data_IF_233959026293
#
_entry.id   IF_233959026293
#
_cell.length_a   1.000
_cell.length_b   1.000
_cell.length_c   1.000
_cell.angle_alpha   90.00
_cell.angle_beta   90.00
_cell.angle_gamma   90.00
#
_symmetry.space_group_name_H-M   'P 1'
#
loop_
_entity.id
_entity.type
_entity.pdbx_description
1 polymer ?
#
# COMPACT_ATOMS: atom_id res chain seq x y z
N UNK A 1 -60.69 10.58 18.76
CA UNK A 1 -60.36 8.69 19.08
C UNK A 1 -59.26 8.59 19.84
N UNK A 2 -58.84 7.25 20.22
CA UNK A 2 -57.67 7.17 20.97
C UNK A 2 -56.49 6.89 20.34
N UNK A 3 -55.75 6.78 21.37
CA UNK A 3 -54.12 6.37 20.55
C UNK A 3 -54.17 4.77 20.38
N UNK A 4 -53.60 4.11 19.78
CA UNK A 4 -54.19 2.80 19.75
C UNK A 4 -52.61 2.34 20.17
N UNK A 5 -51.67 3.10 20.82
CA UNK A 5 -50.46 2.93 21.21
C UNK A 5 -50.34 3.04 22.87
N UNK A 6 -51.20 4.43 23.34
CA UNK A 6 -51.35 4.53 25.15
C UNK A 6 -52.17 4.25 25.71
N UNK A 7 -53.56 4.47 24.57
CA UNK A 7 -55.31 4.59 25.03
C UNK A 7 -54.96 5.66 25.54
N UNK A 8 -54.47 7.08 25.67
CA UNK A 8 -55.24 8.28 25.57
C UNK A 8 -55.83 8.87 24.32
N UNK A 9 -56.78 9.39 25.17
CA UNK A 9 -57.95 9.85 23.91
C UNK A 9 -57.10 11.85 23.26
N UNK A 10 -57.18 11.64 22.20
CA UNK A 10 -56.55 12.23 21.12
C UNK A 10 -57.46 12.83 20.40
N UNK A 11 -57.04 14.65 20.34
CA UNK A 11 -58.17 15.34 20.15
C UNK A 11 -57.65 15.86 18.44
N UNK A 12 -57.97 15.94 17.82
CA UNK A 12 -58.67 16.13 16.38
C UNK A 12 -57.96 17.60 15.86
N UNK A 13 -57.48 17.59 15.29
CA UNK A 13 -56.48 16.93 13.43
C UNK A 13 -54.82 16.80 14.48
N UNK A 14 -54.98 15.97 15.15
CA UNK A 14 -53.52 15.94 15.94
C UNK A 14 -52.92 14.48 14.98
N UNK A 15 -51.75 15.16 14.54
CA UNK A 15 -50.77 14.13 13.79
C UNK A 15 -49.76 12.95 14.78
N UNK A 16 -49.74 13.71 15.82
CA UNK A 16 -49.33 12.92 16.91
C UNK A 16 -49.62 12.84 18.10
N UNK A 17 -49.82 11.66 19.07
CA UNK A 17 -50.29 11.57 20.68
C UNK A 17 -49.20 12.39 21.21
N UNK A 18 -50.14 13.85 21.86
CA UNK A 18 -49.11 14.07 22.53
C UNK A 18 -48.67 13.56 24.27
N UNK A 19 -49.45 12.46 24.66
CA UNK A 19 -48.65 11.85 25.74
C UNK A 19 -47.83 10.75 25.72
N UNK A 20 -47.74 10.14 24.05
CA UNK A 20 -46.53 8.94 24.16
C UNK A 20 -45.52 9.07 22.74
N UNK A 21 -45.97 10.65 21.90
CA UNK A 21 -45.29 10.92 20.86
C UNK A 21 -45.10 9.94 19.43
N UNK A 22 -47.05 8.42 19.59
CA UNK A 22 -46.81 7.97 18.77
C UNK A 22 -47.49 8.57 17.51
N UNK A 23 -47.44 8.52 16.00
CA UNK A 23 -47.91 8.78 15.55
C UNK A 23 -49.60 8.53 15.21
N UNK A 24 -50.48 9.20 14.91
CA UNK A 24 -52.19 8.91 14.93
C UNK A 24 -52.66 8.38 13.71
N UNK A 25 -51.66 9.15 12.55
CA UNK A 25 -52.13 8.47 10.87
C UNK A 25 -51.43 7.59 10.16
N UNK A 26 -52.45 6.62 10.30
CA UNK A 26 -52.43 4.94 9.68
C UNK A 26 -51.83 5.49 8.19
N UNK A 27 -50.94 4.95 7.28
CA UNK A 27 -50.80 5.69 5.94
C UNK A 27 -51.76 4.72 4.84
N UNK A 28 -52.68 5.09 5.01
CA UNK A 28 -53.80 5.08 3.47
C UNK A 28 -54.20 6.20 2.95
N UNK A 29 -53.24 6.38 1.90
CA UNK A 29 -53.29 7.13 0.84
C UNK A 29 -51.64 6.74 0.18
N UNK A 30 -51.52 5.67 -0.47
CA UNK A 30 -49.85 5.77 -1.25
C UNK A 30 -50.05 4.76 -2.35
N UNK A 31 -51.11 4.70 -3.30
CA UNK A 31 -50.82 3.38 -4.39
C UNK A 31 -50.29 4.44 -5.33
N UNK A 32 -48.83 4.87 -4.99
CA UNK A 32 -48.14 4.89 -6.10
C UNK A 32 -48.11 4.12 -7.50
N UNK A 33 -48.63 4.32 -8.54
CA UNK A 33 -48.15 3.61 -9.76
C UNK A 33 -47.02 2.95 -9.14
N UNK A 34 -46.32 2.15 -9.53
CA UNK A 34 -45.35 1.37 -9.20
C UNK A 34 -45.09 2.04 -10.84
N UNK A 35 -44.40 2.79 -11.35
CA UNK A 35 -43.66 3.29 -12.24
C UNK A 35 -43.03 2.30 -12.43
N UNK A 36 -42.16 1.43 -13.25
CA UNK A 36 -41.64 0.20 -13.41
C UNK A 36 -40.40 0.93 -12.97
N UNK A 37 -40.08 0.50 -11.82
CA UNK A 37 -38.76 1.02 -11.02
C UNK A 37 -37.35 0.89 -12.31
N UNK A 38 -36.74 2.21 -13.03
CA UNK A 38 -36.33 2.39 -14.01
C UNK A 38 -34.67 1.51 -13.18
N UNK A 39 -34.73 -0.04 -13.97
CA UNK A 39 -33.66 -0.75 -13.34
C UNK A 39 -32.88 -0.41 -13.27
N UNK A 40 -31.88 0.62 -12.07
CA UNK A 40 -30.76 1.24 -11.96
C UNK A 40 -29.99 -0.13 -11.65
N UNK A 41 -29.29 0.31 -13.36
CA UNK A 41 -28.11 -0.89 -13.42
C UNK A 41 -27.12 -0.86 -12.52
N UNK A 42 -26.91 -1.43 -11.41
CA UNK A 42 -26.17 -1.95 -10.09
C UNK A 42 -24.79 -2.07 -10.88
N UNK A 43 -24.40 -0.83 -11.54
CA UNK A 43 -23.38 -1.13 -12.14
C UNK A 43 -22.18 -2.00 -11.08
N UNK A 44 -21.55 -2.95 -11.21
CA UNK A 44 -20.69 -3.95 -10.93
C UNK A 44 -19.37 -3.83 -10.14
N UNK A 45 -19.50 -2.74 -9.65
CA UNK A 45 -18.43 -2.27 -8.92
C UNK A 45 -16.97 -3.45 -8.98
N UNK A 46 -15.95 -3.11 -10.12
CA UNK A 46 -14.71 -3.71 -10.18
C UNK A 46 -14.50 -4.38 -8.44
N UNK A 47 -13.54 -5.25 -8.74
CA UNK A 47 -13.08 -6.24 -7.52
C UNK A 47 -12.61 -5.29 -6.75
N UNK A 48 -11.60 -4.47 -7.38
CA UNK A 48 -10.49 -3.96 -6.40
C UNK A 48 -11.57 -2.92 -5.61
N UNK A 49 -12.82 -2.43 -6.21
CA UNK A 49 -13.85 -1.46 -5.29
C UNK A 49 -14.34 -1.96 -4.40
N UNK A 50 -15.01 -2.77 -4.83
CA UNK A 50 -15.78 -4.21 -3.59
C UNK A 50 -14.73 -4.42 -2.71
N UNK A 51 -12.99 -4.64 -3.05
CA UNK A 51 -12.56 -4.65 -1.75
C UNK A 51 -12.49 -3.39 -0.71
N UNK A 52 -11.87 -2.35 -1.40
CA UNK A 52 -11.27 -1.48 -0.67
C UNK A 52 -12.85 -0.66 0.24
N UNK A 53 -14.28 -0.63 -0.41
CA UNK A 53 -15.51 -0.64 0.33
C UNK A 53 -15.54 -1.98 1.44
N UNK A 54 -15.01 -2.99 1.55
CA UNK A 54 -15.22 -3.71 2.30
C UNK A 54 -16.29 -4.78 1.99
N UNK A 55 -16.81 -4.64 0.75
CA UNK A 55 -17.69 -5.81 -0.12
C UNK A 55 -17.17 -6.90 0.42
N UNK A 56 -16.51 -7.49 0.32
CA UNK A 56 -16.00 -8.69 0.24
C UNK A 56 -16.24 -9.74 1.03
N UNK A 57 -16.20 -10.77 1.23
CA UNK A 57 -15.72 -11.39 2.32
C UNK A 57 -14.68 -11.47 3.32
N UNK A 58 -14.91 -11.41 4.80
CA UNK A 58 -13.10 -11.90 5.80
C UNK A 58 -12.30 -12.32 4.92
N UNK A 59 -12.83 -13.77 4.68
CA UNK A 59 -11.75 -14.58 4.37
C UNK A 59 -10.99 -13.80 2.88
N UNK A 60 -11.93 -13.99 2.10
CA UNK A 60 -11.25 -13.48 0.70
C UNK A 60 -10.01 -12.39 1.01
N UNK A 61 -10.71 -11.45 1.70
CA UNK A 61 -10.18 -9.74 2.02
C UNK A 61 -9.05 -10.24 2.44
N UNK A 62 -8.58 -11.02 3.33
CA UNK A 62 -7.63 -11.21 4.11
C UNK A 62 -6.69 -12.19 3.36
N UNK A 63 -7.20 -13.56 3.08
CA UNK A 63 -6.32 -14.02 2.38
C UNK A 63 -6.41 -14.11 1.15
N UNK A 64 -6.79 -14.36 0.41
CA UNK A 64 -6.94 -14.28 -0.92
C UNK A 64 -5.95 -13.00 -1.42
N UNK A 65 -6.62 -11.83 -1.17
CA UNK A 65 -5.59 -10.73 -1.24
C UNK A 65 -4.27 -10.43 -0.90
N UNK A 66 -3.74 -10.96 0.14
CA UNK A 66 -2.95 -11.07 0.57
C UNK A 66 -1.75 -11.49 0.38
N UNK A 67 -2.34 -13.11 -0.08
CA UNK A 67 -1.66 -14.41 -0.97
C UNK A 67 -1.06 -13.87 -2.38
N UNK A 68 -1.98 -12.87 -3.19
CA UNK A 68 -1.90 -12.97 -4.53
C UNK A 68 -0.76 -11.41 -4.35
N UNK A 69 -1.07 -10.73 -3.25
CA UNK A 69 0.28 -9.40 -2.75
C UNK A 69 1.34 -9.98 -2.94
N UNK A 70 1.51 -10.99 -2.13
CA UNK A 70 2.67 -11.71 -1.44
C UNK A 70 3.19 -12.39 -2.75
N UNK A 71 2.56 -13.59 -3.58
CA UNK A 71 2.95 -13.80 -4.72
C UNK A 71 3.59 -12.59 -5.92
N UNK A 72 2.72 -11.88 -6.26
CA UNK A 72 3.09 -10.34 -6.99
C UNK A 72 4.35 -9.92 -6.73
N UNK A 73 4.19 -9.73 -5.54
CA UNK A 73 5.44 -8.43 -4.53
C UNK A 73 7.21 -9.55 -4.46
N UNK A 74 6.94 -10.56 -3.24
CA UNK A 74 7.79 -11.33 -3.06
C UNK A 74 8.19 -12.36 -4.01
N UNK A 75 7.47 -13.31 -4.35
CA UNK A 75 7.64 -14.14 -5.20
C UNK A 75 8.27 -13.38 -6.84
N UNK A 76 7.67 -12.51 -7.40
CA UNK A 76 7.94 -11.40 -8.23
C UNK A 76 9.52 -10.92 -8.32
N UNK A 77 9.78 -10.56 -7.05
CA UNK A 77 11.46 -9.76 -7.09
C UNK A 77 11.98 -10.70 -7.08
N UNK A 78 11.84 -12.18 -6.04
CA UNK A 78 12.72 -13.16 -5.87
C UNK A 78 12.77 -13.65 -7.48
N UNK A 79 12.14 -13.79 -8.39
CA UNK A 79 12.22 -14.34 -9.51
C UNK A 79 12.53 -13.56 -10.72
N UNK A 80 12.47 -11.73 -10.58
CA UNK A 80 13.68 -11.03 -11.50
C UNK A 80 14.74 -11.14 -10.78
N UNK A 81 15.14 -10.73 -9.88
CA UNK A 81 16.76 -11.43 -9.49
C UNK A 81 17.23 -12.58 -9.89
N UNK A 82 16.65 -13.65 -10.30
CA UNK A 82 17.40 -14.88 -10.59
C UNK A 82 17.65 -14.74 -11.64
N UNK A 83 17.06 -14.03 -12.52
CA UNK A 83 17.40 -13.45 -13.99
C UNK A 83 17.93 -12.36 -14.78
N UNK A 84 17.90 -11.47 -13.51
CA UNK A 84 18.99 -10.13 -13.40
C UNK A 84 19.91 -10.12 -12.66
N UNK A 85 21.14 -10.98 -12.92
CA UNK A 85 22.20 -10.31 -11.80
C UNK A 85 22.16 -9.18 -11.01
N UNK A 86 22.17 -8.14 -10.36
CA UNK A 86 22.34 -7.11 -9.64
C UNK A 86 23.37 -6.49 -9.99
N UNK A 87 24.49 -7.35 -9.70
CA UNK A 87 25.87 -6.90 -9.84
C UNK A 87 26.33 -6.05 -11.35
N UNK A 88 25.18 -6.48 -12.55
CA UNK A 88 25.21 -5.66 -13.68
C UNK A 88 24.81 -4.59 -14.03
N UNK A 89 24.09 -4.47 -13.30
CA UNK A 89 22.71 -3.15 -12.67
C UNK A 89 23.65 -2.05 -12.20
N UNK A 90 23.62 -1.12 -12.65
CA UNK A 90 24.22 0.46 -12.00
C UNK A 90 23.58 0.77 -10.81
N UNK A 91 23.74 1.30 -9.56
CA UNK A 91 22.95 1.40 -8.40
C UNK A 91 22.41 2.12 -8.55
N UNK A 92 22.39 3.67 -9.16
CA UNK A 92 21.42 4.30 -9.17
C UNK A 92 20.11 3.79 -9.98
N UNK A 93 20.65 3.01 -10.71
CA UNK A 93 19.08 2.47 -11.96
C UNK A 93 18.57 1.94 -10.70
N UNK A 94 19.52 0.77 -9.88
CA UNK A 94 18.54 -0.46 -8.81
C UNK A 94 18.33 0.47 -8.12
N UNK A 95 18.20 1.78 -7.63
CA UNK A 95 18.09 2.27 -6.48
C UNK A 95 16.63 2.79 -6.46
N UNK A 96 16.38 3.75 -8.37
CA UNK A 96 15.22 4.17 -8.61
C UNK A 96 14.14 2.77 -8.78
N UNK A 97 15.04 1.54 -9.15
CA UNK A 97 13.79 0.52 -8.79
C UNK A 97 13.10 -0.05 -8.11
N UNK A 98 14.45 -0.45 -7.20
CA UNK A 98 13.52 -0.39 -5.48
C UNK A 98 12.59 0.52 -5.32
N UNK A 99 13.39 2.10 -5.42
CA UNK A 99 11.99 2.93 -4.35
C UNK A 99 10.83 3.17 -5.21
N UNK A 100 10.74 2.60 -6.53
CA UNK A 100 9.88 2.65 -7.36
C UNK A 100 8.23 1.83 -6.78
N UNK A 101 8.84 0.45 -7.04
CA UNK A 101 8.55 -0.99 -6.07
C UNK A 101 8.13 -0.70 -4.60
N UNK A 102 8.64 -0.10 -4.14
CA UNK A 102 8.72 0.20 -1.98
C UNK A 102 7.54 1.28 -2.34
N UNK A 103 7.13 2.39 -3.39
CA UNK A 103 6.21 3.50 -3.51
C UNK A 103 4.89 2.50 -3.85
N UNK A 104 4.91 1.68 -4.75
CA UNK A 104 3.98 0.12 -5.44
C UNK A 104 3.21 -0.32 -3.82
N UNK A 105 4.60 -1.20 -3.16
CA UNK A 105 4.23 -1.81 -1.93
C UNK A 105 3.52 -1.12 -1.30
N UNK A 106 3.80 0.04 -0.69
CA UNK A 106 2.75 1.25 0.29
C UNK A 106 1.66 1.52 -0.10
N UNK A 107 1.64 1.14 -1.53
CA UNK A 107 -0.24 1.68 -1.77
C UNK A 107 -1.02 0.34 -1.92
N UNK A 108 -0.31 -0.96 -1.99
CA UNK A 108 -0.75 -1.66 -2.06
C UNK A 108 -1.75 -2.13 -0.89
N UNK A 109 0.08 -1.98 0.20
CA UNK A 109 -0.92 -2.12 1.86
C UNK A 109 -1.59 -1.57 2.76
N UNK A 110 -1.31 -0.17 1.87
CA UNK A 110 -2.89 0.69 2.29
C UNK A 110 -4.12 0.20 1.80
N UNK A 111 -4.00 0.42 0.54
CA UNK A 111 -5.39 -0.98 -0.33
C UNK A 111 -6.01 -2.08 0.16
N UNK A 112 -4.46 -3.16 0.46
CA UNK A 112 -5.14 -4.30 1.00
C UNK A 112 -5.52 -3.76 2.84
N UNK A 113 -4.66 -3.02 3.49
CA UNK A 113 -5.33 -3.26 5.15
C UNK A 113 -6.50 -2.27 5.18
N UNK A 114 -7.20 -1.10 4.55
CA UNK A 114 -8.35 -1.10 4.88
C UNK A 114 -9.16 -1.30 4.13
N UNK A 115 -9.18 -2.50 2.81
CA UNK A 115 -10.39 -2.99 2.58
C UNK A 115 -10.56 -4.50 3.35
N UNK A 116 -9.54 -4.82 3.91
CA UNK A 116 -9.50 -6.10 5.09
C UNK A 116 -10.06 -5.42 6.60
N UNK A 117 -9.77 -4.39 6.98
CA UNK A 117 -10.00 -3.68 7.89
C UNK A 117 -11.94 -3.29 7.88
N UNK A 118 -12.51 -2.97 6.69
CA UNK A 118 -13.45 -2.22 6.21
C UNK A 118 -14.36 -3.65 6.77
N UNK A 119 -13.67 -4.59 5.37
CA UNK A 119 -14.73 -6.57 5.71
C UNK A 119 -14.59 -6.36 6.70
N UNK A 120 -13.88 -6.65 8.00
CA UNK A 120 -13.97 -7.03 9.18
C UNK A 120 -14.89 -6.26 10.27
N UNK A 121 -14.88 -4.92 9.64
CA UNK A 121 -15.79 -4.23 10.54
C UNK A 121 -16.76 -4.19 10.22
N UNK A 122 -17.45 -5.11 8.91
CA UNK A 122 -18.75 -5.02 8.43
C UNK A 122 -19.06 -6.62 8.63
N UNK A 123 -18.35 -7.38 8.51
CA UNK A 123 -18.75 -9.08 9.16
C UNK A 123 -18.90 -9.11 11.00
N UNK A 124 -18.14 -8.23 12.21
CA UNK A 124 -18.63 -7.87 13.18
C UNK A 124 -20.30 -6.74 13.23
N UNK A 125 -20.54 -6.19 12.31
CA UNK A 125 -21.83 -5.44 11.99
C UNK A 125 -23.06 -6.58 11.75
N UNK A 126 -22.79 -7.44 11.10
CA UNK A 126 -23.84 -8.60 10.54
C UNK A 126 -24.31 -9.29 11.46
N UNK A 127 -23.50 -9.45 12.88
CA UNK A 127 -23.01 -10.57 14.18
C UNK A 127 -22.87 -12.03 13.68
N UNK A 128 -21.67 -11.91 12.91
CA UNK A 128 -20.92 -12.84 13.22
C UNK A 128 -19.75 -13.39 13.79
N UNK A 129 -18.75 -14.14 14.11
CA UNK A 129 -18.24 -14.71 15.24
C UNK A 129 -17.06 -13.15 15.42
N UNK A 130 -17.09 -13.18 16.39
CA UNK A 130 -15.84 -11.86 16.86
C UNK A 130 -14.58 -12.39 17.14
N UNK A 131 -14.24 -13.04 16.52
CA UNK A 131 -12.66 -13.80 17.24
C UNK A 131 -11.65 -13.64 16.03
N UNK A 132 -12.22 -13.97 14.97
CA UNK A 132 -11.58 -14.17 13.73
C UNK A 132 -11.65 -12.30 13.37
N UNK A 133 -12.37 -11.36 12.60
CA UNK A 133 -12.38 -9.95 12.34
C UNK A 133 -11.42 -9.59 13.61
N UNK A 134 -11.44 -9.59 14.54
CA UNK A 134 -10.47 -8.97 15.86
C UNK A 134 -8.82 -9.58 15.68
N UNK A 135 -8.40 -10.52 15.45
CA UNK A 135 -7.58 -11.34 15.07
C UNK A 135 -7.23 -10.26 13.93
N UNK A 136 -7.78 -10.72 12.85
CA UNK A 136 -7.78 -10.16 11.70
C UNK A 136 -6.62 -8.19 12.03
N UNK A 137 -7.50 -7.65 12.40
CA UNK A 137 -7.56 -6.32 12.52
C UNK A 137 -6.58 -6.21 13.54
N UNK A 138 -5.99 -6.99 14.39
CA UNK A 138 -4.87 -6.94 15.34
C UNK A 138 -3.37 -7.19 14.68
N UNK A 139 -4.01 -8.14 13.83
CA UNK A 139 -2.32 -8.76 12.79
C UNK A 139 -2.17 -7.07 11.72
N UNK A 140 -3.07 -6.69 11.24
CA UNK A 140 -3.04 -5.82 10.43
C UNK A 140 -2.55 -4.42 11.23
N UNK A 141 -2.84 -4.33 12.53
CA UNK A 141 -2.22 -3.42 13.32
C UNK A 141 -0.91 -3.31 13.50
N UNK A 142 -0.66 -4.63 14.06
CA UNK A 142 0.51 -5.22 14.13
C UNK A 142 1.52 -4.38 12.82
N UNK A 143 1.17 -4.89 11.65
CA UNK A 143 1.78 -4.96 10.47
C UNK A 143 2.45 -3.18 10.23
N UNK A 144 1.07 -2.56 10.46
CA UNK A 144 1.49 -0.94 10.66
C UNK A 144 2.72 -0.77 11.75
N UNK A 145 2.90 -1.13 12.06
CA UNK A 145 3.89 -0.86 13.54
C UNK A 145 5.56 -1.34 13.36
N UNK A 146 5.18 -2.49 12.42
CA UNK A 146 6.39 -3.63 11.68
C UNK A 146 6.55 -2.13 10.42
N UNK A 147 5.59 -1.59 9.61
CA UNK A 147 6.06 -0.87 8.63
C UNK A 147 6.86 0.88 9.16
N UNK A 148 5.76 0.90 10.28
CA UNK A 148 6.25 2.53 10.63
C UNK A 148 7.33 2.55 10.97
N UNK A 149 8.65 1.57 11.66
CA UNK A 149 9.90 0.89 12.33
C UNK A 149 10.92 0.90 11.10
N UNK A 150 10.38 -0.33 10.11
CA UNK A 150 11.33 -0.64 8.86
C UNK A 150 11.35 0.49 7.88
N UNK A 151 10.39 1.02 7.39
CA UNK A 151 10.52 2.19 6.19
C UNK A 151 11.37 2.91 6.81
N UNK A 152 11.64 3.86 7.16
CA UNK A 152 12.43 4.95 7.96
C UNK A 152 13.81 3.96 8.25
N UNK A 153 13.99 2.97 8.72
CA UNK A 153 15.47 1.98 8.57
C UNK A 153 16.13 2.08 7.49
N UNK A 154 15.07 1.46 6.83
CA UNK A 154 15.19 0.83 5.38
C UNK A 154 15.96 2.12 4.33
N UNK A 155 15.09 3.20 4.65
CA UNK A 155 15.63 4.46 3.84
C UNK A 155 16.78 5.27 4.58
N UNK A 156 16.75 5.18 5.78
CA UNK A 156 18.22 5.69 6.42
C UNK A 156 19.61 4.66 5.71
N UNK A 157 19.65 3.32 5.79
CA UNK A 157 20.14 2.68 5.43
C UNK A 157 20.47 3.23 3.84
N UNK A 158 19.67 3.12 3.11
CA UNK A 158 19.82 3.04 1.93
C UNK A 158 20.22 4.52 1.64
N UNK A 159 19.80 6.13 2.25
CA UNK A 159 20.44 7.16 2.35
C UNK A 159 21.94 7.23 2.71
N UNK A 160 22.36 6.35 3.55
CA UNK A 160 23.78 6.16 3.91
C UNK A 160 24.64 5.89 3.03
N UNK A 161 23.74 4.71 2.01
CA UNK A 161 24.86 3.85 1.03
C UNK A 161 24.72 5.19 -0.05
N UNK A 162 23.97 5.92 -0.62
CA UNK A 162 23.88 6.70 -0.97
C UNK A 162 24.87 8.09 -0.87
N UNK A 163 25.00 8.53 0.27
CA UNK A 163 25.63 9.21 0.68
C UNK A 163 27.06 8.97 1.17
N UNK A 164 27.44 7.88 1.08
CA UNK A 164 28.77 7.47 1.13
C UNK A 164 29.58 7.78 0.17
N UNK A 165 28.44 6.82 -1.51
CA UNK A 165 29.53 7.47 -2.21
C UNK A 165 28.87 8.77 -3.20
N UNK A 166 28.19 9.53 -2.61
CA UNK A 166 27.91 10.73 -3.54
C UNK A 166 28.88 11.98 -2.42
N UNK A 167 29.75 11.45 -1.40
CA UNK A 167 30.61 12.51 -0.71
C UNK A 167 31.56 11.75 -0.65
N UNK A 168 32.31 10.74 -1.47
CA UNK A 168 32.98 9.74 -1.48
C UNK A 168 34.46 10.40 -1.60
N UNK A 169 35.55 11.01 -0.77
CA UNK A 169 37.08 11.44 -1.35
C UNK A 169 37.90 11.02 -1.72
N UNK A 170 37.82 10.68 -2.97
CA UNK A 170 38.87 10.26 -3.73
C UNK A 170 39.52 10.71 -4.50
N UNK A 171 41.13 10.34 -5.25
CA UNK A 171 41.79 11.36 -5.81
C UNK A 171 42.35 10.59 -6.75
N UNK A 172 42.19 10.49 -7.82
CA UNK A 172 42.81 9.78 -9.15
C UNK A 172 44.04 10.55 -9.39
N UNK A 173 45.00 9.77 -9.35
CA UNK A 173 46.47 10.31 -9.82
C UNK A 173 47.24 9.32 -10.47
N UNK A 174 47.89 9.53 -11.65
CA UNK A 174 48.47 9.32 -12.63
C UNK A 174 50.24 9.72 -12.20
N UNK A 175 50.94 8.30 -12.55
CA UNK A 175 52.48 8.40 -12.00
C UNK A 175 52.98 9.07 -13.37
N UNK A 176 54.26 9.98 -12.80
CA UNK A 176 55.04 10.47 -13.66
C UNK A 176 55.39 9.77 -14.95
N UNK A 177 55.41 8.70 -15.03
CA UNK A 177 55.63 7.58 -16.26
C UNK A 177 54.35 7.30 -17.11
N UNK A 178 53.49 7.80 -16.59
CA UNK A 178 52.09 7.72 -17.16
C UNK A 178 51.73 6.07 -17.11
N UNK A 179 52.29 5.45 -16.46
CA UNK A 179 52.31 3.78 -16.45
C UNK A 179 51.33 3.31 -15.27
N UNK A 180 51.05 3.99 -14.77
CA UNK A 180 50.17 3.43 -12.86
C UNK A 180 49.16 5.03 -12.97
N UNK A 181 48.37 4.21 -12.37
CA UNK A 181 46.98 4.58 -12.20
C UNK A 181 46.40 4.59 -9.98
N UNK A 182 46.69 5.56 -9.64
CA UNK A 182 46.37 5.25 -8.32
C UNK A 182 45.39 6.02 -7.93
N UNK A 183 44.55 5.04 -7.10
CA UNK A 183 43.19 5.93 -6.57
C UNK A 183 43.48 6.03 -4.62
N UNK A 184 43.78 6.99 -4.57
CA UNK A 184 43.54 7.42 -3.00
C UNK A 184 42.35 7.85 -2.75
N UNK A 185 41.63 7.01 -1.64
CA UNK A 185 40.55 7.67 -0.99
C UNK A 185 39.83 6.33 -0.77
N UNK A 186 38.38 7.41 -0.12
CA UNK A 186 37.01 6.12 -0.04
C UNK A 186 36.50 5.66 -1.99
N UNK A 187 36.00 4.07 -1.52
CA UNK A 187 35.79 3.49 -2.75
C UNK A 187 33.98 5.38 -3.35
N UNK A 188 34.09 5.40 -3.93
CA UNK A 188 33.07 6.20 -4.57
C UNK A 188 31.95 5.05 -5.77
N UNK A 189 30.85 5.59 -5.86
CA UNK A 189 29.93 5.13 -6.43
C UNK A 189 30.30 4.53 -8.50
N UNK A 190 31.00 6.42 -8.80
CA UNK A 190 31.50 6.70 -9.85
C UNK A 190 32.64 6.11 -10.23
N UNK A 191 33.60 5.95 -9.44
CA UNK A 191 34.99 5.53 -9.81
C UNK A 191 35.27 4.73 -10.33
N UNK A 192 34.43 3.26 -10.52
CA UNK A 192 35.09 2.17 -11.29
C UNK A 192 34.68 2.66 -13.11
N UNK A 193 33.65 3.87 -13.27
CA UNK A 193 33.36 4.00 -14.39
C UNK A 193 34.41 5.16 -14.67
N UNK A 194 35.10 5.94 -14.31
CA UNK A 194 35.92 7.20 -14.30
C UNK A 194 37.35 6.61 -14.63
N UNK A 195 37.48 5.53 -13.98
CA UNK A 195 38.72 4.68 -14.17
C UNK A 195 38.29 4.20 -15.62
N UNK A 196 37.55 3.42 -15.78
CA UNK A 196 36.98 2.72 -16.85
C UNK A 196 37.65 3.60 -17.79
N UNK A 197 36.94 4.85 -17.78
CA UNK A 197 36.64 6.02 -18.91
C UNK A 197 38.59 6.41 -19.02
N UNK A 198 39.25 6.93 -17.77
CA UNK A 198 40.34 7.15 -17.75
C UNK A 198 41.57 5.96 -18.59
N UNK A 199 40.89 4.78 -18.38
CA UNK A 199 42.05 3.73 -19.16
C UNK A 199 41.60 3.87 -20.73
N UNK A 200 40.35 3.81 -20.85
CA UNK A 200 39.93 3.90 -22.11
C UNK A 200 40.45 5.37 -23.38
N UNK A 201 41.27 6.29 -22.49
CA UNK A 201 41.39 7.55 -22.86
C UNK A 201 42.81 7.64 -23.20
N UNK A 202 43.65 7.19 -22.25
CA UNK A 202 44.97 6.69 -21.77
C UNK A 202 45.33 5.76 -21.90
N UNK A 203 45.65 4.93 -23.31
CA UNK A 203 46.20 3.65 -23.59
C UNK A 203 47.47 3.34 -22.87
N UNK A 204 48.45 4.35 -22.23
CA UNK A 204 49.71 4.01 -21.80
C UNK A 204 49.66 3.03 -19.86
N UNK A 205 48.05 3.55 -19.52
CA UNK A 205 48.13 2.78 -18.34
C UNK A 205 48.32 1.30 -18.44
N UNK A 206 49.16 0.03 -17.51
CA UNK A 206 49.36 -0.50 -17.59
C UNK A 206 49.27 -1.63 -16.17
N UNK A 207 49.13 -0.98 -15.13
CA UNK A 207 48.33 -1.13 -13.92
C UNK A 207 47.43 0.04 -13.22
N UNK A 208 46.92 -0.25 -12.05
CA UNK A 208 45.57 0.09 -11.32
C UNK A 208 46.32 -0.29 -9.90
N UNK A 209 46.41 0.71 -9.21
CA UNK A 209 46.91 0.49 -7.73
C UNK A 209 45.85 1.51 -7.03
N UNK A 210 45.43 0.29 -5.98
CA UNK A 210 44.51 0.42 -4.92
C UNK A 210 44.80 0.98 -3.24
#
# INVERSE_FOLDING_TARGET
MYCINCGEEVVEPAKFCIACGASIYRQEDGRQRSEPAAAVSRVRANWFVKHWYGDLPLAQSFWVNGFILFFVFDFGEWVLESFFPISEISLVTLYRWYAGVYVVRIIAFVWQSVGCWRSAQRHLKRGGSILWPRAAQGLIFLGFLFTIVVVPVAVHLLGQVIGLGANSNYTLTISADGEELAVVGDMAFDLPDEVAELLEQETTISSVNL
#
